data_IF_230481123758
#
_entry.id   IF_230481123758
#
_cell.length_a   1.000
_cell.length_b   1.000
_cell.length_c   1.000
_cell.angle_alpha   90.00
_cell.angle_beta   90.00
_cell.angle_gamma   90.00
#
_symmetry.space_group_name_H-M   'P 1'
#
loop_
_entity.id
_entity.type
_entity.pdbx_description
1 polymer ?
#
# COMPACT_ATOMS: atom_id res chain seq x y z
N UNK A 1 13.76 -39.40 -37.11
CA UNK A 1 13.19 -38.06 -37.97
C UNK A 1 11.67 -37.69 -37.58
N UNK A 2 10.77 -38.04 -37.64
CA UNK A 2 9.13 -37.69 -37.08
C UNK A 2 9.31 -37.19 -35.88
N UNK A 3 10.00 -37.85 -34.52
CA UNK A 3 9.78 -37.55 -33.45
C UNK A 3 10.66 -36.21 -32.76
N UNK A 4 11.85 -36.31 -33.84
CA UNK A 4 12.35 -34.88 -33.52
C UNK A 4 11.72 -33.98 -33.87
N UNK A 5 11.26 -33.55 -34.78
CA UNK A 5 10.14 -32.59 -35.50
C UNK A 5 9.03 -32.69 -34.91
N UNK A 6 8.37 -33.53 -34.27
CA UNK A 6 7.12 -33.17 -33.14
C UNK A 6 7.57 -32.83 -31.98
N UNK A 7 8.94 -33.43 -30.85
CA UNK A 7 9.23 -32.45 -30.31
C UNK A 7 9.75 -31.11 -30.48
N UNK A 8 10.75 -30.85 -31.50
CA UNK A 8 11.11 -29.21 -31.40
C UNK A 8 9.62 -28.68 -31.75
N UNK A 9 8.10 -28.94 -32.09
CA UNK A 9 7.74 -28.65 -32.40
C UNK A 9 6.64 -27.89 -31.26
N UNK A 10 6.83 -28.94 -30.10
CA UNK A 10 6.44 -28.80 -28.73
C UNK A 10 6.85 -27.83 -28.26
N UNK A 11 8.29 -28.21 -28.33
CA UNK A 11 9.02 -27.29 -27.78
C UNK A 11 9.37 -25.75 -27.55
N UNK A 12 9.74 -25.06 -29.18
CA UNK A 12 9.03 -23.73 -29.71
C UNK A 12 7.53 -23.11 -29.10
N UNK A 13 6.39 -23.65 -29.18
CA UNK A 13 5.56 -23.47 -29.11
C UNK A 13 5.15 -22.92 -27.12
N UNK A 14 6.35 -24.47 -26.38
CA UNK A 14 6.50 -23.81 -24.78
C UNK A 14 7.09 -22.86 -24.95
N UNK A 15 7.84 -22.21 -25.47
CA UNK A 15 9.22 -21.55 -25.32
C UNK A 15 8.63 -20.10 -26.16
N UNK A 16 7.71 -20.30 -27.25
CA UNK A 16 6.97 -18.92 -27.32
C UNK A 16 5.84 -18.38 -27.21
N UNK A 17 5.27 -18.89 -25.73
CA UNK A 17 4.24 -19.03 -25.43
C UNK A 17 4.67 -17.55 -24.45
N UNK A 18 3.91 -16.39 -24.75
CA UNK A 18 4.04 -15.20 -23.59
C UNK A 18 3.55 -15.57 -21.99
N UNK A 19 3.76 -16.10 -20.96
CA UNK A 19 4.02 -16.28 -19.75
C UNK A 19 3.06 -15.34 -19.25
N UNK A 20 2.19 -14.35 -19.75
CA UNK A 20 1.49 -13.09 -19.11
C UNK A 20 0.31 -13.57 -18.29
N UNK A 21 0.04 -13.76 -17.11
CA UNK A 21 -0.49 -13.67 -16.35
C UNK A 21 -1.52 -12.17 -16.37
N UNK A 22 -2.94 -12.78 -15.91
CA UNK A 22 -3.66 -11.29 -16.03
C UNK A 22 -4.61 -12.00 -14.89
N UNK A 23 -5.04 -10.83 -13.76
CA UNK A 23 -5.75 -10.61 -13.34
C UNK A 23 -7.28 -9.80 -12.78
N UNK A 24 -8.58 -9.94 -12.68
CA UNK A 24 -9.04 -9.69 -12.98
C UNK A 24 -9.33 -8.44 -11.17
N UNK A 25 -9.53 -7.23 -11.28
CA UNK A 25 -9.80 -6.35 -10.34
C UNK A 25 -10.76 -5.75 -10.69
N UNK A 26 -11.78 -4.98 -9.35
CA UNK A 26 -12.75 -3.79 -9.67
C UNK A 26 -12.63 -2.67 -10.34
N UNK A 27 -13.59 -1.83 -10.78
CA UNK A 27 -13.33 -1.34 -11.98
C UNK A 27 -12.71 0.14 -10.93
N UNK A 28 -12.84 0.12 -9.66
CA UNK A 28 -12.64 0.92 -9.37
C UNK A 28 -11.48 1.52 -8.96
N UNK A 29 -10.67 -0.07 -8.90
CA UNK A 29 -8.77 -0.23 -8.77
C UNK A 29 -8.60 0.08 -10.44
N UNK A 30 -9.40 0.33 -11.23
CA UNK A 30 -8.56 0.75 -13.32
C UNK A 30 -7.71 1.98 -12.16
N UNK A 31 -6.25 1.25 -13.63
CA UNK A 31 -5.80 2.75 -13.89
C UNK A 31 -6.29 3.93 -14.34
N UNK A 32 -5.93 5.19 -13.78
CA UNK A 32 -6.83 6.53 -14.76
C UNK A 32 -6.87 6.46 -16.09
N UNK A 33 -5.92 5.68 -16.94
CA UNK A 33 -5.74 5.65 -18.29
C UNK A 33 -6.72 4.92 -19.01
N UNK A 34 -7.24 3.84 -18.18
CA UNK A 34 -8.20 3.12 -18.12
C UNK A 34 -9.36 3.55 -18.86
N UNK A 35 -10.06 4.51 -17.99
CA UNK A 35 -11.33 6.04 -17.52
C UNK A 35 -11.32 5.88 -19.51
N UNK A 36 -10.52 6.30 -20.36
CA UNK A 36 -10.33 6.70 -21.38
C UNK A 36 -11.19 5.50 -22.64
N UNK A 37 -11.21 4.41 -22.12
CA UNK A 37 -11.58 3.18 -22.63
C UNK A 37 -13.55 2.29 -21.67
N UNK A 38 -13.35 3.01 -20.99
CA UNK A 38 -15.04 2.66 -20.50
C UNK A 38 -15.76 3.06 -21.10
N UNK A 39 -16.88 2.30 -21.62
CA UNK A 39 -18.30 2.32 -22.33
C UNK A 39 -19.02 3.36 -21.87
N UNK A 40 -19.22 4.06 -21.96
CA UNK A 40 -20.29 5.51 -21.73
C UNK A 40 -21.76 4.58 -21.39
N UNK A 41 -22.45 4.95 -20.42
CA UNK A 41 -23.58 4.39 -19.99
C UNK A 41 -23.78 3.02 -19.25
N UNK A 42 -22.58 2.33 -18.94
CA UNK A 42 -22.39 0.56 -18.50
C UNK A 42 -22.77 0.97 -17.05
N UNK A 43 -23.23 0.19 -16.23
CA UNK A 43 -22.89 0.04 -14.96
C UNK A 43 -21.88 -0.49 -14.22
N UNK A 44 -21.33 0.23 -13.66
CA UNK A 44 -19.92 -0.48 -12.96
C UNK A 44 -19.77 -1.73 -12.50
N UNK A 45 -20.58 -2.20 -11.93
CA UNK A 45 -20.87 -3.91 -11.75
C UNK A 45 -20.85 -4.64 -12.73
N UNK A 46 -20.84 -4.42 -13.84
CA UNK A 46 -20.69 -4.94 -15.14
C UNK A 46 -19.21 -5.05 -16.22
N UNK A 47 -18.08 -4.24 -15.51
CA UNK A 47 -17.15 -3.74 -15.47
C UNK A 47 -15.77 -3.95 -14.59
N UNK A 48 -15.34 -5.03 -14.97
CA UNK A 48 -13.74 -5.29 -14.75
C UNK A 48 -12.64 -4.87 -15.45
N UNK A 49 -11.45 -5.12 -14.95
CA UNK A 49 -10.32 -4.64 -15.35
C UNK A 49 -9.76 -5.49 -15.23
N UNK A 50 -8.67 -6.43 -16.09
CA UNK A 50 -7.70 -6.97 -16.50
C UNK A 50 -6.08 -6.19 -16.23
N UNK A 51 -5.62 -6.63 -15.64
CA UNK A 51 -4.33 -6.39 -15.59
C UNK A 51 -3.13 -7.20 -15.35
N UNK A 52 -1.72 -7.42 -16.49
CA UNK A 52 -1.03 -8.44 -16.49
C UNK A 52 0.04 -8.20 -15.19
N UNK A 53 -0.20 -9.61 -14.44
CA UNK A 53 0.56 -9.42 -12.91
C UNK A 53 1.59 -10.46 -12.79
N UNK A 54 2.66 -9.90 -12.19
CA UNK A 54 4.00 -10.88 -11.71
C UNK A 54 3.42 -11.91 -10.68
N UNK A 55 4.29 -13.24 -10.60
CA UNK A 55 3.79 -14.41 -10.07
C UNK A 55 3.49 -13.99 -8.11
N UNK A 56 3.93 -13.07 -8.16
CA UNK A 56 3.33 -12.54 -6.61
C UNK A 56 2.24 -11.91 -6.52
N UNK A 57 1.53 -11.84 -7.89
CA UNK A 57 0.58 -10.77 -8.06
C UNK A 57 0.38 -8.89 -7.79
N UNK A 58 1.57 -8.71 -8.37
CA UNK A 58 2.17 -7.48 -8.06
C UNK A 58 1.67 -7.18 -9.48
N UNK A 59 1.67 -5.75 -10.13
CA UNK A 59 1.61 -4.93 -11.21
C UNK A 59 2.60 -4.95 -12.05
N UNK A 60 2.75 -5.68 -13.39
CA UNK A 60 4.02 -5.55 -13.88
C UNK A 60 4.76 -3.81 -13.95
N UNK A 61 5.88 -3.02 -13.79
CA UNK A 61 6.00 -2.43 -14.42
C UNK A 61 6.79 -1.97 -15.82
N UNK A 62 7.02 -1.24 -16.73
CA UNK A 62 6.80 -0.26 -17.61
C UNK A 62 5.66 -0.40 -18.88
N UNK A 63 5.90 -0.84 -19.77
CA UNK A 63 4.73 -0.20 -20.83
C UNK A 63 4.08 -1.67 -20.40
N UNK A 64 2.51 -1.24 -20.24
CA UNK A 64 2.03 -2.41 -19.72
C UNK A 64 0.73 -2.18 -20.55
N UNK A 65 -0.08 -3.51 -21.23
CA UNK A 65 -1.27 -3.22 -21.66
C UNK A 65 -2.48 -4.11 -20.92
N UNK A 66 -3.46 -3.37 -20.23
CA UNK A 66 -4.80 -4.12 -19.75
C UNK A 66 -5.90 -4.11 -20.48
N UNK A 67 -7.00 -4.80 -20.23
CA UNK A 67 -8.27 -4.60 -20.69
C UNK A 67 -9.47 -4.18 -19.52
N UNK A 68 -10.16 -3.62 -20.04
CA UNK A 68 -11.69 -3.15 -19.49
C UNK A 68 -12.47 -4.64 -19.78
N UNK A 69 -13.07 -5.41 -19.03
CA UNK A 69 -13.58 -6.70 -19.36
C UNK A 69 -15.24 -6.26 -19.38
N UNK A 70 -16.22 -6.03 -19.71
CA UNK A 70 -17.45 -5.61 -19.76
C UNK A 70 -18.50 -6.94 -20.08
N UNK A 71 -18.91 -7.21 -19.16
CA UNK A 71 -20.33 -8.41 -19.07
C UNK A 71 -21.52 -7.93 -19.55
N UNK A 72 -21.73 -8.11 -20.71
CA UNK A 72 -23.04 -7.62 -21.64
C UNK A 72 -24.07 -9.29 -21.49
N UNK A 73 -25.40 -8.54 -20.54
CA UNK A 73 -26.61 -9.92 -21.14
C UNK A 73 -26.93 -10.22 -22.18
N UNK A 74 -26.63 -11.57 -22.60
CA UNK A 74 -27.18 -11.94 -23.81
C UNK A 74 -28.61 -11.50 -24.31
N UNK A 75 -29.01 -11.39 -25.52
CA UNK A 75 -30.35 -11.09 -26.04
C UNK A 75 -31.54 -11.98 -25.38
N UNK A 76 -31.13 -13.25 -25.57
CA UNK A 76 -32.17 -14.36 -24.98
C UNK A 76 -32.06 -14.17 -23.72
N UNK A 77 -31.48 -13.36 -22.67
CA UNK A 77 -31.68 -13.23 -21.16
C UNK A 77 -30.93 -14.26 -20.54
N UNK A 78 -30.15 -15.60 -21.41
CA UNK A 78 -29.12 -16.16 -20.52
C UNK A 78 -27.99 -15.72 -20.83
N UNK A 79 -27.36 -15.74 -19.50
CA UNK A 79 -25.83 -16.08 -19.85
C UNK A 79 -25.74 -14.52 -19.96
N UNK A 80 -24.10 -14.15 -20.35
CA UNK A 80 -23.50 -13.09 -20.15
C UNK A 80 -22.55 -13.17 -21.55
N UNK A 81 -22.12 -12.26 -22.58
CA UNK A 81 -21.12 -12.14 -23.17
C UNK A 81 -19.90 -11.42 -22.91
N UNK A 82 -18.55 -11.31 -22.78
CA UNK A 82 -17.38 -10.69 -22.18
C UNK A 82 -17.17 -9.88 -23.33
N UNK A 83 -16.37 -8.66 -22.94
CA UNK A 83 -16.16 -8.23 -24.24
C UNK A 83 -15.06 -7.30 -23.42
N UNK A 84 -13.96 -7.44 -24.09
CA UNK A 84 -12.86 -6.73 -23.80
C UNK A 84 -11.86 -5.91 -24.61
N UNK A 85 -11.57 -4.38 -23.98
CA UNK A 85 -11.40 -2.89 -24.29
C UNK A 85 -10.05 -3.05 -24.05
N UNK A 86 -9.20 -2.99 -24.69
CA UNK A 86 -7.71 -3.03 -24.68
C UNK A 86 -7.09 -0.96 -24.31
N UNK A 87 -6.16 -1.27 -23.44
CA UNK A 87 -6.08 0.14 -22.98
C UNK A 87 -4.52 -0.46 -22.95
N UNK A 88 -3.41 1.21 -22.86
CA UNK A 88 -2.38 0.93 -22.80
C UNK A 88 -1.21 1.90 -21.85
N UNK A 89 -0.83 1.87 -21.01
CA UNK A 89 0.43 2.85 -19.51
C UNK A 89 1.49 2.22 -19.07
N UNK A 90 2.01 3.53 -18.58
CA UNK A 90 3.45 3.16 -18.52
C UNK A 90 3.33 3.35 -17.37
N UNK A 91 3.64 1.52 -16.24
CA UNK A 91 4.13 2.25 -14.67
C UNK A 91 5.34 2.32 -14.40
N UNK A 92 5.98 3.11 -13.38
CA UNK A 92 6.59 3.25 -13.09
C UNK A 92 7.84 1.99 -12.82
N UNK A 93 9.19 1.59 -13.56
CA UNK A 93 9.36 0.50 -13.61
C UNK A 93 9.98 0.88 -12.10
N UNK A 94 10.64 0.05 -11.37
CA UNK A 94 10.72 -0.29 -9.54
C UNK A 94 12.12 -0.52 -9.77
N UNK A 95 12.52 -1.28 -10.52
CA UNK A 95 14.23 -1.43 -11.14
C UNK A 95 14.61 -0.27 -12.12
N UNK A 96 14.13 0.97 -12.24
CA UNK A 96 14.51 1.79 -13.22
C UNK A 96 15.17 3.27 -12.05
N UNK A 97 14.62 3.54 -10.87
CA UNK A 97 15.09 4.23 -9.49
C UNK A 97 16.47 4.40 -9.30
N UNK A 98 16.76 5.12 -10.46
CA UNK A 98 18.42 5.65 -9.85
C UNK A 98 18.95 5.90 -8.73
N UNK A 99 19.50 5.17 -8.36
CA UNK A 99 20.20 5.24 -6.65
C UNK A 99 20.02 6.70 -6.48
N UNK A 100 19.35 7.16 -5.50
CA UNK A 100 19.42 8.79 -4.83
C UNK A 100 20.24 8.96 -4.31
N UNK A 101 21.20 9.73 -4.98
CA UNK A 101 22.81 10.55 -4.73
C UNK A 101 22.94 10.49 -3.34
N UNK A 102 23.83 9.80 -2.63
CA UNK A 102 23.42 10.23 -1.25
C UNK A 102 23.54 11.61 -0.59
N UNK A 103 22.80 11.49 0.09
CA UNK A 103 22.87 13.37 0.99
C UNK A 103 24.30 13.81 1.65
N UNK A 104 24.44 14.83 1.15
CA UNK A 104 25.73 15.09 1.64
C UNK A 104 25.53 15.66 3.02
N UNK A 105 26.57 15.10 3.89
CA UNK A 105 26.45 15.34 5.49
C UNK A 105 26.28 17.02 6.06
N UNK A 106 25.06 17.49 6.44
CA UNK A 106 25.05 18.60 6.74
C UNK A 106 26.68 19.52 7.98
N UNK A 107 26.13 20.32 7.51
CA UNK A 107 28.10 21.02 7.69
C UNK A 107 27.82 21.40 9.43
N UNK A 108 28.67 21.19 10.43
CA UNK A 108 28.84 21.16 11.84
C UNK A 108 28.09 22.89 11.84
N UNK A 109 27.74 22.49 13.20
CA UNK A 109 26.86 24.19 13.64
C UNK A 109 28.11 24.70 14.47
N UNK A 110 28.13 25.93 14.04
CA UNK A 110 29.06 26.63 14.86
C UNK A 110 28.97 26.76 16.46
N UNK A 111 30.19 26.73 17.25
CA UNK A 111 30.59 26.67 18.63
C UNK A 111 29.11 28.00 19.01
N UNK A 112 28.50 27.49 20.49
CA UNK A 112 27.87 28.36 21.28
C UNK A 112 28.52 29.47 22.31
N UNK A 113 28.37 30.80 22.11
CA UNK A 113 29.23 31.81 22.74
C UNK A 113 29.00 31.23 24.23
N UNK A 114 30.03 31.54 25.08
CA UNK A 114 30.45 31.46 26.01
C UNK A 114 29.25 32.17 27.31
N UNK A 115 28.84 31.56 28.05
CA UNK A 115 27.74 32.10 28.70
C UNK A 115 28.39 33.07 29.77
N UNK A 116 27.79 34.28 30.17
CA UNK A 116 28.11 35.25 31.20
C UNK A 116 28.55 34.72 32.28
N UNK A 117 29.46 35.28 33.59
CA UNK A 117 29.18 34.58 35.38
C UNK A 117 28.32 35.07 35.61
N UNK A 118 27.82 34.53 36.59
CA UNK A 118 26.37 34.16 37.49
C UNK A 118 27.22 34.94 38.78
N UNK A 119 26.41 35.77 39.53
CA UNK A 119 26.75 36.56 40.59
C UNK A 119 26.97 35.76 42.04
N UNK A 120 27.60 35.38 42.38
CA UNK A 120 26.96 34.13 43.56
C UNK A 120 25.98 35.56 44.81
N UNK A 121 24.93 34.65 44.93
CA UNK A 121 24.16 34.67 46.08
C UNK A 121 24.35 34.42 47.46
N UNK A 122 23.97 35.62 48.15
CA UNK A 122 24.89 35.37 49.78
C UNK A 122 23.90 34.49 50.38
N UNK A 123 24.25 33.80 51.42
CA UNK A 123 24.39 32.05 52.12
C UNK A 123 22.82 32.61 52.56
N UNK A 124 21.49 31.28 52.73
CA UNK A 124 20.56 31.91 53.78
C UNK A 124 20.75 31.01 54.97
N UNK A 125 20.11 31.29 55.75
CA UNK A 125 19.90 30.85 57.40
C UNK A 125 19.75 29.70 57.48
N UNK A 126 20.04 28.67 58.01
CA UNK A 126 19.41 26.83 57.84
C UNK A 126 18.39 26.78 59.05
N UNK A 127 17.11 26.29 58.32
CA UNK A 127 16.18 25.75 58.80
C UNK A 127 15.85 24.10 59.40
N UNK A 128 15.31 24.35 60.92
CA UNK A 128 15.38 23.13 61.82
C UNK A 128 14.47 21.92 60.93
N UNK A 129 14.69 20.92 61.22
CA UNK A 129 13.42 19.93 60.95
C UNK A 129 12.72 19.93 61.30
N UNK A 130 11.70 19.36 60.31
CA UNK A 130 9.96 18.99 61.01
C UNK A 130 10.33 17.73 61.18
N UNK A 131 8.93 17.41 62.57
CA UNK A 131 9.13 15.49 62.74
C UNK A 131 8.20 15.04 61.82
N UNK A 132 8.59 13.82 61.76
CA UNK A 132 7.91 12.98 61.23
C UNK A 132 6.50 12.37 60.92
N UNK A 133 5.42 12.74 59.37
CA UNK A 133 4.34 12.09 60.09
C UNK A 133 4.02 10.96 59.27
N UNK A 134 3.02 10.42 60.46
CA UNK A 134 2.63 9.12 60.79
C UNK A 134 1.22 8.76 59.47
N UNK A 135 1.40 7.67 58.69
CA UNK A 135 0.92 7.39 57.58
C UNK A 135 -0.37 6.37 58.03
N UNK A 136 -1.52 6.62 57.27
CA UNK A 136 -2.24 6.01 57.38
C UNK A 136 -2.79 4.87 56.79
N UNK A 137 -3.54 3.59 56.79
CA UNK A 137 -3.62 2.60 55.76
C UNK A 137 -5.06 2.82 55.27
N UNK A 138 -5.12 2.08 53.75
CA UNK A 138 -6.66 2.27 52.74
C UNK A 138 -7.53 1.53 53.53
N UNK A 139 -9.13 2.47 53.41
CA UNK A 139 -10.33 1.40 53.57
C UNK A 139 -9.91 0.65 52.61
N UNK A 140 -11.19 -0.91 52.91
CA UNK A 140 -11.33 -1.80 52.68
C UNK A 140 -13.11 -1.87 52.32
N UNK A 141 -13.33 -2.50 51.32
CA UNK A 141 -15.26 -2.77 51.39
C UNK A 141 -16.11 -1.87 51.25
N UNK A 142 -17.51 -2.02 50.98
CA UNK A 142 -17.71 -3.10 50.40
C UNK A 142 -19.24 -3.15 49.61
N UNK A 143 -19.97 -3.69 48.98
CA UNK A 143 -21.49 -4.26 48.98
C UNK A 143 -22.30 -2.87 49.09
N UNK A 144 -23.34 -3.02 47.76
CA UNK A 144 -24.92 -2.28 48.11
C UNK A 144 -25.61 -3.02 46.83
N UNK A 145 -26.95 -3.64 47.56
CA UNK A 145 -27.73 -4.29 46.40
C UNK A 145 -28.97 -3.72 46.33
N UNK A 146 -29.56 -3.68 45.36
CA UNK A 146 -31.58 -3.47 45.23
C UNK A 146 -31.80 -2.20 44.68
N UNK A 147 -32.89 -2.19 43.79
CA UNK A 147 -33.96 -1.93 43.65
C UNK A 147 -34.38 -1.32 41.80
N UNK A 148 -35.47 -1.25 41.33
CA UNK A 148 -36.84 -1.35 41.44
C UNK A 148 -37.37 -1.32 40.12
N UNK A 149 -38.64 -2.48 40.07
CA UNK A 149 -39.68 -2.22 39.13
C UNK A 149 -39.47 -3.09 37.70
#
# INVERSE_FOLDING_TARGET
MKFIVLAACILGMAISAPLQIFEEFDIHYAPPQAAQVIPAGVPLDNLEVLLPVDAQRHPLGGPVHGFIKHEIPNPNGIGTREVFYPFGFNLPNPAAADPAAPVAPAAPAAPAAPAAPVALADPAIPVEPLNPVVVAPPPRGKDDEDEDD
#
